data_IF_349478245294
#
_entry.id   IF_349478245294
#
_cell.length_a   1.000
_cell.length_b   1.000
_cell.length_c   1.000
_cell.angle_alpha   90.00
_cell.angle_beta   90.00
_cell.angle_gamma   90.00
#
_symmetry.space_group_name_H-M   'P 1'
#
loop_
_entity.id
_entity.type
_entity.pdbx_description
1 polymer ?
#
# COMPACT_ATOMS: atom_id res chain seq x y z
N UNK A 1 5.94 -6.35 24.93
CA UNK A 1 5.87 -6.90 24.15
C UNK A 1 4.64 -8.16 23.85
N UNK A 2 3.36 -7.37 24.07
CA UNK A 2 1.76 -8.13 24.25
C UNK A 2 0.67 -6.84 23.52
N UNK A 3 0.61 -6.38 22.09
CA UNK A 3 -0.46 -5.16 22.23
C UNK A 3 -0.60 -5.25 20.82
N UNK A 4 0.04 -5.67 20.00
CA UNK A 4 -0.72 -5.72 18.33
C UNK A 4 -0.62 -7.07 17.80
N UNK A 5 -1.76 -7.92 18.33
CA UNK A 5 -2.09 -9.39 18.41
C UNK A 5 -3.94 -9.40 17.77
N UNK A 6 -4.18 -8.00 17.42
CA UNK A 6 -5.81 -8.18 17.74
C UNK A 6 -6.28 -7.01 16.92
N UNK A 7 -5.96 -6.89 15.74
CA UNK A 7 -6.87 -6.21 14.80
C UNK A 7 -6.61 -6.58 13.20
N UNK A 8 -7.21 -7.87 13.02
CA UNK A 8 -7.74 -8.62 11.34
C UNK A 8 -8.95 -8.40 11.48
N UNK A 9 -9.46 -8.20 10.38
CA UNK A 9 -10.07 -8.28 9.59
C UNK A 9 -12.19 -7.68 10.20
N UNK A 10 -12.30 -6.39 9.36
CA UNK A 10 -13.67 -6.59 9.05
C UNK A 10 -13.08 -4.55 7.94
N UNK A 11 -13.35 -4.93 6.66
CA UNK A 11 -13.23 -3.85 5.82
C UNK A 11 -13.26 -2.26 5.45
N UNK A 12 -14.45 -2.21 6.77
CA UNK A 12 -15.07 -1.01 6.54
C UNK A 12 -15.39 -0.41 8.01
N UNK A 13 -14.86 -0.64 9.02
CA UNK A 13 -16.02 -0.32 10.85
C UNK A 13 -14.85 0.08 11.59
N UNK A 14 -13.62 -0.64 10.66
CA UNK A 14 -12.19 0.05 12.26
C UNK A 14 -11.96 1.37 11.46
N UNK A 15 -11.99 2.44 11.82
CA UNK A 15 -11.02 3.76 11.43
C UNK A 15 -9.79 3.31 12.13
N UNK A 16 -8.86 3.89 11.35
CA UNK A 16 -7.72 4.05 12.06
C UNK A 16 -7.70 4.84 13.51
N UNK A 17 -6.40 3.86 14.43
CA UNK A 17 -6.06 4.63 15.65
C UNK A 17 -5.94 5.80 15.18
N UNK A 18 -6.09 7.14 15.92
CA UNK A 18 -6.04 9.00 15.54
C UNK A 18 -4.63 9.05 14.78
N UNK A 19 -4.78 9.56 13.63
CA UNK A 19 -3.15 10.31 13.34
C UNK A 19 -2.75 8.85 12.58
N UNK A 20 -3.14 8.26 12.67
CA UNK A 20 -2.45 7.10 11.37
C UNK A 20 -2.89 6.92 10.08
N UNK A 21 -2.30 6.72 9.46
CA UNK A 21 -2.16 7.08 7.88
C UNK A 21 -2.23 5.19 7.22
N UNK A 22 -3.67 5.26 6.73
CA UNK A 22 -3.52 4.03 5.97
C UNK A 22 -2.87 3.94 4.47
N UNK A 23 -2.31 2.97 4.21
CA UNK A 23 -1.47 3.21 2.55
C UNK A 23 -2.16 1.78 2.01
N UNK A 24 -2.98 1.78 1.04
CA UNK A 24 -3.09 1.05 0.49
C UNK A 24 -3.12 0.51 -1.05
N UNK A 25 -2.22 -0.62 -1.03
CA UNK A 25 -0.77 -0.94 -2.42
C UNK A 25 -1.56 -1.79 -3.22
N UNK A 26 -1.14 -2.00 -4.21
CA UNK A 26 -1.65 -3.07 -4.93
C UNK A 26 -1.05 -2.50 -6.69
N UNK A 27 -1.22 -3.77 -7.21
CA UNK A 27 -0.24 -4.00 -8.66
C UNK A 27 -1.36 -4.74 -9.68
N UNK A 28 -1.62 -3.93 -10.96
CA UNK A 28 -2.47 -5.00 -11.84
C UNK A 28 -0.95 -5.53 -13.16
N UNK A 29 -1.06 -6.17 -13.59
CA UNK A 29 -0.14 -7.16 -14.14
C UNK A 29 -0.37 -7.49 -16.10
N UNK A 30 0.19 -6.38 -16.86
CA UNK A 30 0.15 -6.57 -18.54
C UNK A 30 0.92 -8.03 -19.21
N UNK A 31 0.39 -9.14 -18.74
CA UNK A 31 1.09 -10.30 -19.54
C UNK A 31 1.51 -9.97 -20.85
N UNK A 32 0.71 -8.95 -21.44
CA UNK A 32 1.27 -9.43 -22.89
C UNK A 32 2.54 -8.04 -23.08
N UNK A 33 2.64 -6.94 -22.20
CA UNK A 33 3.71 -5.99 -22.22
C UNK A 33 4.65 -6.27 -21.25
N UNK A 34 4.29 -7.38 -20.03
CA UNK A 34 5.79 -7.99 -19.29
C UNK A 34 6.31 -6.50 -18.46
N UNK A 35 4.71 -5.39 -17.70
CA UNK A 35 4.92 -4.42 -17.30
C UNK A 35 3.84 -4.56 -16.12
N UNK A 36 4.05 -4.14 -15.12
CA UNK A 36 2.83 -3.81 -14.08
C UNK A 36 2.59 -2.41 -13.56
N UNK A 37 1.30 -2.18 -13.46
CA UNK A 37 1.06 -0.95 -13.32
C UNK A 37 0.76 -1.15 -11.62
N UNK A 38 1.51 0.37 -10.76
CA UNK A 38 1.82 0.22 -9.09
C UNK A 38 0.64 1.33 -8.92
N UNK A 39 -0.16 0.67 -7.76
CA UNK A 39 -0.75 2.24 -6.88
C UNK A 39 -0.82 1.98 -5.59
N UNK A 40 -0.54 3.30 -4.81
CA UNK A 40 -0.65 3.32 -3.51
C UNK A 40 -1.32 4.83 -3.56
N UNK A 41 -2.73 4.26 -2.42
CA UNK A 41 -3.37 5.32 -2.41
C UNK A 41 -3.54 5.64 -0.64
N UNK A 42 -3.10 6.74 -0.28
CA UNK A 42 -3.25 7.36 1.07
C UNK A 42 -4.52 7.89 1.70
N UNK A 43 -4.75 7.24 3.31
CA UNK A 43 -6.08 7.71 3.89
C UNK A 43 -5.71 7.90 4.82
N UNK A 44 -6.58 8.76 5.69
CA UNK A 44 -6.59 9.72 7.04
C UNK A 44 -7.17 8.15 7.94
N UNK A 45 -7.59 8.60 9.44
CA UNK A 45 -8.13 7.42 10.27
C UNK A 45 -9.87 7.53 9.55
N UNK A 46 -10.62 8.86 9.15
CA UNK A 46 -11.63 9.03 8.90
C UNK A 46 -12.43 8.36 7.15
N UNK A 47 -10.63 7.63 6.92
CA UNK A 47 -11.15 7.27 5.47
C UNK A 47 -10.98 8.04 4.29
N UNK A 48 -10.54 9.32 4.88
CA UNK A 48 -10.62 10.17 3.20
C UNK A 48 -9.19 10.00 2.82
N UNK A 49 -9.54 10.50 1.16
CA UNK A 49 -8.06 10.13 0.21
C UNK A 49 -6.85 11.45 1.20
N UNK A 50 -5.91 11.12 1.63
CA UNK A 50 -5.26 11.98 1.93
C UNK A 50 -3.71 12.67 0.39
N UNK A 51 -3.33 11.48 -0.15
CA UNK A 51 -2.39 11.27 -1.27
C UNK A 51 -2.57 10.30 -2.12
N UNK A 52 -2.14 9.84 -2.93
CA UNK A 52 -1.75 8.59 -3.57
C UNK A 52 -0.45 9.08 -4.87
N UNK A 53 0.30 7.85 -4.99
CA UNK A 53 1.13 7.74 -5.92
C UNK A 53 1.26 6.63 -7.16
N UNK A 54 1.20 6.51 -8.32
CA UNK A 54 1.14 5.55 -8.88
C UNK A 54 2.31 5.65 -10.35
N UNK A 55 2.97 4.20 -10.25
CA UNK A 55 3.86 4.18 -11.60
C UNK A 55 3.57 2.79 -12.70
N UNK A 56 4.34 2.53 -13.84
CA UNK A 56 4.14 1.49 -14.88
C UNK A 56 5.68 1.03 -14.23
N UNK A 57 5.38 0.10 -14.21
CA UNK A 57 7.25 -0.54 -14.15
C UNK A 57 7.71 -2.43 -14.82
N UNK A 58 8.44 -2.75 -15.21
CA UNK A 58 8.70 -4.31 -15.19
C UNK A 58 8.21 -5.29 -14.02
N UNK A 59 7.97 -6.52 -14.01
CA UNK A 59 7.51 -7.13 -12.97
C UNK A 59 8.09 -8.38 -13.57
N UNK A 60 8.32 -9.79 -12.65
CA UNK A 60 8.38 -11.04 -12.95
C UNK A 60 7.53 -11.87 -12.76
N UNK A 61 6.89 -11.34 -11.91
CA UNK A 61 5.72 -12.37 -11.99
C UNK A 61 4.43 -11.10 -10.71
N UNK A 62 3.30 -12.06 -10.68
CA UNK A 62 2.19 -11.24 -9.78
C UNK A 62 3.24 -10.88 -8.30
N UNK A 63 3.30 -12.04 -7.99
CA UNK A 63 4.03 -11.59 -6.34
C UNK A 63 5.14 -10.92 -6.50
N UNK A 64 5.96 -10.57 -7.32
CA UNK A 64 6.96 -9.82 -6.99
C UNK A 64 6.27 -8.09 -7.20
N UNK A 65 5.52 -8.19 -7.99
CA UNK A 65 5.03 -6.71 -8.77
C UNK A 65 4.19 -6.52 -7.27
N UNK A 66 3.59 -6.94 -6.70
CA UNK A 66 2.44 -6.88 -5.02
C UNK A 66 3.44 -6.21 -3.96
N UNK A 67 4.51 -7.31 -4.21
CA UNK A 67 5.79 -6.66 -3.22
C UNK A 67 5.85 -5.23 -3.20
N UNK A 68 6.76 -4.65 -4.90
CA UNK A 68 6.79 -3.78 -5.35
C UNK A 68 6.49 -2.60 -4.95
N UNK A 69 4.82 -2.61 -4.81
CA UNK A 69 3.71 -2.07 -4.53
C UNK A 69 3.61 -1.72 -3.01
N UNK A 70 3.70 -3.00 -2.16
CA UNK A 70 4.29 -2.71 -0.61
C UNK A 70 5.30 -1.82 -0.48
N UNK A 71 6.41 -2.39 -1.39
CA UNK A 71 7.63 -1.17 -1.30
C UNK A 71 7.57 0.41 -1.71
N UNK A 72 6.94 0.69 -2.49
CA UNK A 72 6.48 1.84 -3.13
C UNK A 72 5.74 2.62 -1.84
N UNK A 73 4.82 2.40 -1.34
CA UNK A 73 4.18 2.52 -0.30
C UNK A 73 4.79 2.72 0.90
N UNK A 74 6.20 2.06 1.17
CA UNK A 74 7.06 2.68 2.24
C UNK A 74 7.91 3.26 2.02
N UNK A 75 8.21 3.91 0.60
CA UNK A 75 8.92 5.06 0.20
C UNK A 75 8.00 6.05 -0.33
N UNK A 76 6.84 5.95 -0.46
CA UNK A 76 5.60 7.23 -0.16
C UNK A 76 6.07 7.64 1.04
N UNK A 77 5.14 6.70 2.01
CA UNK A 77 4.94 7.03 3.12
C UNK A 77 6.49 8.26 3.65
N UNK A 78 7.33 7.72 3.54
CA UNK A 78 8.48 8.53 3.99
C UNK A 78 8.82 9.67 3.31
N UNK A 79 8.65 9.48 1.85
CA UNK A 79 8.19 11.06 1.70
C UNK A 79 7.64 12.01 1.74
N UNK A 80 6.44 11.68 1.98
CA UNK A 80 5.51 11.85 3.10
C UNK A 80 5.51 13.00 4.62
N UNK A 81 6.46 12.00 4.73
CA UNK A 81 6.92 12.06 6.30
C UNK A 81 5.27 11.11 7.15
N UNK A 82 4.77 10.35 6.81
CA UNK A 82 3.78 9.94 7.33
C UNK A 82 4.49 8.95 8.86
N UNK A 83 4.88 9.23 9.77
CA UNK A 83 4.97 8.82 11.03
C UNK A 83 4.48 7.55 11.77
N UNK A 84 3.04 7.31 11.57
CA UNK A 84 2.31 6.70 11.81
C UNK A 84 1.66 5.38 10.89
N UNK A 85 1.84 4.55 10.55
CA UNK A 85 1.22 3.86 8.99
C UNK A 85 -0.04 2.56 9.52
N UNK A 86 -0.04 2.32 8.50
CA UNK A 86 -0.93 0.71 8.59
C UNK A 86 -0.82 0.50 7.07
N UNK A 87 0.02 -0.25 6.77
CA UNK A 87 0.02 -0.44 5.44
C UNK A 87 -0.84 -1.72 4.92
N UNK A 88 -1.47 -1.81 4.01
CA UNK A 88 -2.56 -2.44 3.84
C UNK A 88 -2.69 -3.18 2.29
N UNK A 89 -2.34 -4.20 2.25
CA UNK A 89 -2.31 -5.25 0.99
C UNK A 89 -3.21 -6.44 1.16
N UNK A 90 -3.86 -6.66 -0.23
CA UNK A 90 -4.67 -7.86 -0.45
C UNK A 90 -4.35 -9.33 -1.02
N UNK A 91 -3.10 -9.09 -0.58
CA UNK A 91 -1.86 -10.30 -0.88
C UNK A 91 -1.39 -10.95 0.35
N UNK A 92 -2.35 -11.54 0.45
CA UNK A 92 -2.06 -12.82 1.96
C UNK A 92 -0.68 -13.20 2.21
N UNK A 93 0.10 -13.77 1.00
CA UNK A 93 1.35 -13.99 1.12
C UNK A 93 2.33 -13.19 1.69
N UNK A 94 2.33 -11.80 1.23
CA UNK A 94 3.01 -11.30 1.26
C UNK A 94 2.89 -10.43 2.67
N UNK A 95 1.69 -10.24 3.05
CA UNK A 95 1.13 -9.76 4.36
C UNK A 95 1.84 -11.06 5.72
N UNK A 96 1.45 -11.94 5.38
CA UNK A 96 2.16 -13.26 6.07
C UNK A 96 3.60 -13.52 6.28
N UNK A 97 4.41 -12.81 4.84
CA UNK A 97 5.80 -12.81 5.11
C UNK A 97 6.45 -11.74 6.53
N UNK A 98 5.75 -10.74 6.51
CA UNK A 98 6.11 -10.01 7.67
C UNK A 98 5.77 -10.39 9.17
N UNK A 99 4.51 -11.19 9.51
CA UNK A 99 4.06 -12.23 10.65
C UNK A 99 4.93 -12.98 10.85
N UNK A 100 5.65 -13.96 10.23
CA UNK A 100 6.92 -15.52 10.49
C UNK A 100 8.22 -14.39 10.22
N UNK A 101 8.54 -13.55 9.40
CA UNK A 101 9.32 -12.79 9.40
C UNK A 101 10.58 -13.54 8.59
N UNK A 102 10.13 -14.80 7.66
CA UNK A 102 11.05 -15.13 6.40
C UNK A 102 9.67 -15.17 5.50
N UNK A 103 9.91 -14.98 4.35
CA UNK A 103 9.11 -15.41 2.94
C UNK A 103 9.16 -16.79 2.79
N UNK A 104 7.97 -17.50 2.28
CA UNK A 104 7.68 -18.80 1.68
C UNK A 104 8.55 -18.49 0.71
N UNK A 105 8.64 -17.30 -0.72
CA UNK A 105 9.44 -17.29 -1.49
C UNK A 105 10.47 -16.31 -1.40
N UNK A 106 11.60 -17.51 -1.78
CA UNK A 106 12.72 -16.65 -2.37
C UNK A 106 12.81 -15.31 -3.06
N UNK A 107 11.79 -15.45 -4.29
CA UNK A 107 12.06 -14.69 -5.19
C UNK A 107 11.72 -12.68 -4.92
N UNK A 108 10.84 -12.86 -3.55
CA UNK A 108 10.76 -11.70 -2.76
C UNK A 108 11.27 -11.11 -1.82
N UNK A 109 12.06 -11.88 -1.67
CA UNK A 109 13.38 -12.06 -0.48
C UNK A 109 13.82 -10.91 -0.66
N UNK A 110 14.28 -9.95 -1.43
CA UNK A 110 15.43 -8.57 -1.81
C UNK A 110 14.46 -7.50 -1.02
N UNK A 111 12.72 -7.57 -1.46
CA UNK A 111 12.04 -6.42 -1.39
C UNK A 111 11.59 -6.96 -0.49
N UNK A 112 11.35 -7.47 0.33
CA UNK A 112 11.35 -7.66 1.97
C UNK A 112 11.89 -7.14 2.20
N UNK A 113 13.47 -7.49 2.47
CA UNK A 113 14.60 -6.43 3.26
C UNK A 113 14.80 -5.23 2.86
N UNK A 114 14.18 -4.72 1.67
CA UNK A 114 14.34 -3.44 1.34
C UNK A 114 13.00 -2.34 1.74
N UNK A 115 12.28 -3.45 2.15
CA UNK A 115 10.62 -2.82 3.20
C UNK A 115 11.19 -2.81 4.31
N UNK A 116 11.89 -3.92 5.13
CA UNK A 116 11.77 -4.50 6.82
C UNK A 116 13.25 -2.57 7.30
N UNK A 117 14.13 -2.58 6.08
CA UNK A 117 14.92 -1.47 5.90
C UNK A 117 14.34 -0.07 5.67
N UNK A 118 13.27 0.33 5.44
CA UNK A 118 12.67 1.55 5.47
C UNK A 118 11.07 1.92 6.55
N UNK A 119 10.84 0.71 7.13
CA UNK A 119 10.33 0.35 7.91
C UNK A 119 11.52 0.77 9.44
N UNK A 120 12.96 0.76 9.28
CA UNK A 120 13.66 1.12 10.53
C UNK A 120 13.36 3.14 10.75
N UNK A 121 13.31 3.60 9.46
CA UNK A 121 12.65 5.27 9.36
C UNK A 121 11.39 5.44 9.67
N UNK A 122 10.30 4.71 10.14
CA UNK A 122 9.27 5.15 10.22
C UNK A 122 9.46 5.08 11.95
N UNK A 123 8.05 5.54 12.31
CA UNK A 123 7.12 5.37 13.74
C UNK A 123 6.93 4.31 14.02
N UNK A 124 5.47 4.43 14.40
CA UNK A 124 4.58 2.96 14.48
C UNK A 124 4.00 2.62 13.09
N UNK A 125 4.10 1.47 13.28
CA UNK A 125 4.07 1.05 11.72
C UNK A 125 3.34 -1.00 11.71
N UNK A 126 2.81 -1.29 10.68
CA UNK A 126 2.00 -2.35 10.70
C UNK A 126 2.11 -3.09 9.28
N UNK A 127 1.84 -3.87 8.59
CA UNK A 127 1.42 -4.58 7.56
C UNK A 127 0.28 -5.48 7.82
N UNK A 128 -0.94 -5.45 6.91
CA UNK A 128 -1.78 -6.03 7.22
C UNK A 128 -3.07 -6.38 6.10
N UNK A 129 -3.09 -7.75 6.29
CA UNK A 129 -3.77 -8.39 4.76
C UNK A 129 -5.34 -7.47 4.88
N UNK A 130 -5.92 -6.70 3.70
CA UNK A 130 -7.25 -6.93 3.42
C UNK A 130 -7.67 -7.86 2.81
N UNK A 131 -9.40 -7.60 2.64
CA UNK A 131 -10.14 -8.22 1.37
C UNK A 131 -9.90 -7.59 -0.13
N UNK A 132 -9.50 -7.78 -1.03
CA UNK A 132 -9.86 -7.27 -2.63
C UNK A 132 -10.78 -6.35 -2.68
N UNK A 133 -12.12 -6.70 -1.65
CA UNK A 133 -13.04 -5.36 -1.98
C UNK A 133 -12.77 -4.13 -1.00
N UNK A 134 -11.75 -4.18 -0.32
CA UNK A 134 -11.28 -3.10 0.67
C UNK A 134 -10.56 -2.40 -0.24
N UNK A 135 -9.87 -2.73 -1.38
CA UNK A 135 -8.37 -2.09 -1.79
C UNK A 135 -9.17 -1.70 -2.78
N UNK A 136 -10.19 -1.90 -3.69
CA UNK A 136 -10.12 -1.52 -4.68
C UNK A 136 -10.12 -0.04 -5.31
N UNK A 137 -10.06 1.15 -4.57
CA UNK A 137 -8.97 2.21 -4.55
C UNK A 137 -7.75 1.92 -5.71
N UNK A 138 -7.07 1.16 -5.03
CA UNK A 138 -5.50 0.86 -5.15
C UNK A 138 -5.61 -0.02 -6.58
N UNK A 139 -6.77 -0.55 -6.92
CA UNK A 139 -6.63 -1.64 -8.06
C UNK A 139 -7.39 -0.78 -9.01
N UNK A 140 -8.08 0.06 -8.49
CA UNK A 140 -8.57 0.96 -9.61
C UNK A 140 -7.66 1.76 -10.25
N UNK A 141 -7.09 2.70 -9.71
CA UNK A 141 -5.84 3.29 -9.41
C UNK A 141 -4.82 2.54 -10.28
N UNK A 142 -4.23 1.59 -9.91
CA UNK A 142 -3.02 0.60 -10.71
C UNK A 142 -3.35 0.18 -12.06
N UNK A 143 -5.02 0.14 -12.04
CA UNK A 143 -5.20 -0.53 -13.61
C UNK A 143 -5.56 0.68 -14.51
N UNK A 144 -5.71 1.60 -13.83
CA UNK A 144 -5.99 2.82 -14.71
C UNK A 144 -4.94 3.65 -14.93
N UNK A 145 -3.65 3.69 -14.37
CA UNK A 145 -2.20 3.78 -14.35
C UNK A 145 -1.58 3.12 -15.87
N UNK A 146 -2.00 1.73 -15.69
CA UNK A 146 -1.05 0.39 -16.29
C UNK A 146 -2.24 0.94 -18.06
N UNK A 147 -3.04 1.01 -18.15
CA UNK A 147 -3.94 1.17 -19.24
C UNK A 147 -3.81 3.46 -19.92
N UNK A 148 -2.88 3.68 -18.90
CA UNK A 148 -2.78 5.31 -19.40
C UNK A 148 -3.86 6.14 -19.56
N UNK A 149 -4.47 5.63 -18.82
CA UNK A 149 -5.92 6.31 -18.61
C UNK A 149 -6.24 7.27 -17.43
N UNK A 150 -5.08 7.46 -16.30
CA UNK A 150 -4.82 8.23 -15.97
C UNK A 150 -4.25 9.57 -15.91
N UNK A 151 -5.23 10.59 -16.12
CA UNK A 151 -4.57 11.41 -16.66
C UNK A 151 -3.87 12.28 -16.24
N UNK A 152 -2.65 13.32 -16.92
CA UNK A 152 -1.53 13.70 -16.38
C UNK A 152 -2.09 15.07 -15.15
N UNK A 153 -2.72 14.56 -14.00
CA UNK A 153 -3.73 15.19 -13.01
C UNK A 153 -2.52 14.86 -11.50
N UNK A 154 -1.51 15.47 -11.33
CA UNK A 154 -1.42 15.79 -9.61
C UNK A 154 -2.73 15.57 -8.47
N UNK A 155 -3.07 15.07 -8.16
CA UNK A 155 -4.49 14.92 -7.76
C UNK A 155 -4.56 15.81 -6.31
N UNK A 156 -3.97 16.46 -6.37
CA UNK A 156 -4.25 17.87 -5.31
C UNK A 156 -5.68 17.93 -4.92
N UNK A 157 -5.97 16.73 -3.89
CA UNK A 157 -6.87 17.06 -3.15
C UNK A 157 -7.31 18.24 -2.58
N UNK A 158 -8.29 19.10 -3.04
CA UNK A 158 -9.00 20.60 -2.55
C UNK A 158 -9.22 20.36 -0.63
N UNK A 159 -8.06 20.70 0.20
CA UNK A 159 -8.64 20.73 1.31
C UNK A 159 -10.02 21.39 1.19
N UNK A 160 -11.17 20.48 2.08
CA UNK A 160 -12.18 20.90 2.10
C UNK A 160 -12.14 22.28 2.89
N UNK A 161 -13.08 23.28 2.89
CA UNK A 161 -13.10 24.43 3.42
C UNK A 161 -13.45 24.19 5.09
N UNK A 162 -12.78 24.37 5.98
CA UNK A 162 -13.38 24.81 7.09
C UNK A 162 -14.11 25.53 7.24
N UNK A 163 -15.29 25.92 7.46
CA UNK A 163 -16.15 26.45 7.64
C UNK A 163 -16.18 27.17 9.58
N UNK A 164 -15.56 28.52 9.53
CA UNK A 164 -15.91 29.20 10.60
C UNK A 164 -17.43 29.00 11.25
#
# INVERSE_FOLDING_TARGET
>A
MYMFQVMMVLCRLHGSPLRFIKLNSDATFDYKRGVVGIAVVARDDRGNLVDSCSRVVPASSPLVAEALALLDATIFASSKKFLNCIFETDCLVLANSFIVGASIFSEIDPIISAILDKFKALGSHSVVHISRTCNQAADWVASTTLSGSLGNRNIVVKRGKESK
#
